data_IF_664945631537
#
_entry.id   IF_664945631537
#
_cell.length_a   1.000
_cell.length_b   1.000
_cell.length_c   1.000
_cell.angle_alpha   90.00
_cell.angle_beta   90.00
_cell.angle_gamma   90.00
#
_symmetry.space_group_name_H-M   'P 1'
#
loop_
_entity.id
_entity.type
_entity.pdbx_description
1 polymer ?
#
# COMPACT_ATOMS: atom_id res chain seq x y z
N UNK A 1 -12.39 5.21 -5.68
CA UNK A 1 -11.52 5.84 -5.32
C UNK A 1 -10.71 6.83 -6.64
N UNK A 2 -10.78 8.05 -6.56
CA UNK A 2 -10.43 8.67 -7.56
C UNK A 2 -9.25 9.11 -7.30
N UNK A 3 -8.23 8.20 -7.59
CA UNK A 3 -6.98 8.76 -7.44
C UNK A 3 -6.26 7.94 -8.56
N UNK A 4 -5.11 9.26 -8.57
CA UNK A 4 -4.50 8.84 -10.05
C UNK A 4 -3.49 7.16 -10.10
N UNK A 5 -3.28 7.14 -11.08
CA UNK A 5 -2.84 5.75 -11.10
C UNK A 5 -1.04 5.58 -10.70
N UNK A 6 -0.69 6.46 -11.02
CA UNK A 6 0.93 6.58 -10.63
C UNK A 6 0.71 6.73 -9.03
N UNK A 7 0.12 6.68 -8.03
CA UNK A 7 -0.07 7.08 -6.77
C UNK A 7 -0.60 5.54 -6.04
N UNK A 8 -0.62 4.69 -7.02
CA UNK A 8 -1.25 3.64 -6.73
C UNK A 8 0.79 2.41 -6.58
N UNK A 9 0.77 2.38 -5.44
CA UNK A 9 2.02 0.70 -5.81
C UNK A 9 1.83 -0.48 -6.14
N UNK A 10 2.47 -1.00 -7.23
CA UNK A 10 2.02 -2.50 -7.75
C UNK A 10 3.24 -2.81 -7.34
N UNK A 11 3.06 -3.94 -7.02
CA UNK A 11 4.20 -5.16 -6.45
C UNK A 11 3.38 -6.33 -7.24
N UNK A 12 2.42 -6.58 -7.60
CA UNK A 12 2.06 -7.81 -7.96
C UNK A 12 2.70 -8.24 -9.43
N UNK A 13 2.99 -7.65 -10.14
CA UNK A 13 3.74 -8.36 -11.18
C UNK A 13 5.10 -8.42 -11.09
N UNK A 14 5.84 -8.63 -9.76
CA UNK A 14 6.78 -9.19 -9.49
C UNK A 14 7.00 -10.23 -8.45
N UNK A 15 5.43 -9.96 -7.69
CA UNK A 15 5.75 -10.94 -6.40
C UNK A 15 4.26 -11.78 -7.07
N UNK A 16 3.50 -11.61 -7.57
CA UNK A 16 1.91 -12.17 -8.09
C UNK A 16 0.61 -11.64 -6.53
N UNK A 17 0.30 -12.18 -6.00
CA UNK A 17 -0.81 -12.16 -4.95
C UNK A 17 0.07 -13.04 -3.51
N UNK A 18 0.47 -12.26 -2.58
CA UNK A 18 0.84 -12.64 -1.39
C UNK A 18 0.13 -12.55 -0.16
N UNK A 19 -1.23 -12.37 -0.39
CA UNK A 19 -2.10 -12.36 0.93
C UNK A 19 -1.68 -11.59 1.56
N UNK A 20 -1.83 -11.78 2.73
CA UNK A 20 -1.30 -10.74 3.97
C UNK A 20 -0.23 -10.28 3.84
N UNK A 21 0.63 -10.21 2.84
CA UNK A 21 2.12 -9.69 2.81
C UNK A 21 2.27 -8.72 1.54
N UNK A 22 1.17 -8.85 0.77
CA UNK A 22 0.83 -7.97 -0.43
C UNK A 22 1.26 -6.63 0.01
N UNK A 23 0.33 -5.50 1.04
CA UNK A 23 0.68 -4.31 1.63
C UNK A 23 2.01 -4.31 2.35
N UNK A 24 2.83 -5.09 3.16
CA UNK A 24 3.74 -4.43 3.71
C UNK A 24 5.07 -4.99 2.74
N UNK A 25 4.87 -5.85 1.43
CA UNK A 25 5.49 -5.58 0.61
C UNK A 25 6.22 -4.26 -0.20
N UNK A 26 4.58 -3.94 -0.40
CA UNK A 26 4.70 -2.66 -1.41
C UNK A 26 4.95 -1.08 -0.81
N UNK A 27 4.69 -1.08 0.42
CA UNK A 27 5.15 -0.39 1.67
C UNK A 27 6.72 -0.81 2.11
N UNK A 28 7.27 -1.43 1.85
CA UNK A 28 8.27 -1.44 1.41
C UNK A 28 9.15 -1.37 0.42
N UNK A 29 8.94 -1.62 -0.22
CA UNK A 29 9.32 -1.05 -1.69
C UNK A 29 9.13 0.65 -2.29
N UNK A 30 8.19 1.08 -1.61
CA UNK A 30 7.88 2.67 -1.76
C UNK A 30 8.82 3.16 -0.86
N UNK A 31 8.47 2.83 0.50
CA UNK A 31 10.06 3.29 1.51
C UNK A 31 11.25 3.30 1.10
N UNK A 32 12.13 2.20 0.04
CA UNK A 32 12.77 2.03 -0.58
C UNK A 32 13.33 3.44 -2.00
N UNK A 33 12.44 3.16 -2.45
CA UNK A 33 11.86 4.14 -3.96
C UNK A 33 12.15 5.61 -3.52
N UNK A 34 11.36 5.93 -2.40
CA UNK A 34 10.94 7.46 -2.05
C UNK A 34 11.11 7.72 -0.53
N UNK A 35 11.53 8.51 0.01
CA UNK A 35 11.41 9.42 0.87
C UNK A 35 9.93 9.63 1.21
N UNK A 36 9.45 9.55 2.02
CA UNK A 36 8.22 10.30 2.19
C UNK A 36 8.45 11.55 3.49
N UNK A 37 7.69 12.15 3.18
CA UNK A 37 7.34 13.73 4.00
C UNK A 37 6.46 13.37 5.01
N UNK A 38 6.66 14.48 5.87
CA UNK A 38 5.34 14.82 7.06
C UNK A 38 4.10 15.42 6.58
N UNK A 39 4.49 15.83 5.23
CA UNK A 39 2.68 16.41 4.33
C UNK A 39 2.52 15.30 3.59
N UNK A 40 3.04 14.44 3.31
CA UNK A 40 2.09 12.79 2.62
C UNK A 40 1.74 11.84 3.65
N UNK A 41 0.48 11.43 2.74
CA UNK A 41 -0.27 10.25 3.84
C UNK A 41 -0.17 9.09 3.27
N UNK A 42 -0.35 7.95 3.58
CA UNK A 42 -0.07 6.82 2.20
C UNK A 42 -1.26 5.97 3.01
N UNK A 43 -2.41 5.15 2.45
CA UNK A 43 -3.45 4.83 2.71
C UNK A 43 -3.70 3.15 2.09
N UNK A 44 -3.09 2.45 3.50
CA UNK A 44 -3.17 1.10 3.27
C UNK A 44 -4.59 0.76 3.38
N UNK A 45 -4.97 -0.84 2.27
CA UNK A 45 -6.36 -1.05 2.20
C UNK A 45 -6.33 -2.72 2.20
N UNK A 46 -7.01 -3.02 2.39
CA UNK A 46 -6.89 -4.67 2.47
C UNK A 46 -8.25 -5.14 2.26
N UNK A 47 -8.32 -6.18 1.47
CA UNK A 47 -10.00 -7.14 1.38
C UNK A 47 -9.38 -8.57 1.31
N UNK A 48 -10.41 -9.41 1.80
CA UNK A 48 -9.69 -11.08 1.70
C UNK A 48 -11.05 -11.68 2.32
N UNK A 49 -10.52 -12.90 2.31
CA UNK A 49 -11.83 -14.09 2.30
C UNK A 49 -12.46 -13.81 4.18
N UNK A 50 -13.36 -14.08 4.17
CA UNK A 50 -14.66 -14.04 5.23
C UNK A 50 -15.68 -13.89 4.61
N UNK A 51 -16.43 -12.51 4.29
CA UNK A 51 -15.18 -11.65 3.84
C UNK A 51 -15.02 -10.44 5.11
N UNK A 52 -14.04 -9.79 4.89
CA UNK A 52 -13.06 -8.92 5.42
C UNK A 52 -12.44 -8.11 5.04
N UNK A 53 -12.07 -6.32 5.54
CA UNK A 53 -11.78 -5.46 5.13
C UNK A 53 -11.52 -4.68 5.96
N UNK A 54 -10.02 -3.67 5.49
CA UNK A 54 -10.09 -2.66 6.32
C UNK A 54 -9.13 -1.42 5.69
N UNK A 55 -9.14 -0.41 6.34
CA UNK A 55 -7.75 0.45 5.84
C UNK A 55 -7.17 0.91 7.17
N UNK A 56 -5.97 1.91 6.67
CA UNK A 56 -5.17 2.44 7.78
C UNK A 56 -4.61 3.62 7.09
N UNK A 57 -4.76 5.02 7.42
CA UNK A 57 -4.37 6.25 7.12
C UNK A 57 -2.91 6.60 7.81
N UNK A 58 -2.13 6.43 7.47
CA UNK A 58 -0.03 6.47 8.14
C UNK A 58 0.24 8.38 7.85
N UNK A 59 0.27 8.76 8.16
CA UNK A 59 1.59 9.83 8.16
C UNK A 59 2.81 9.42 9.54
N UNK A 60 4.18 10.25 8.58
CA UNK A 60 5.03 10.22 9.42
C UNK A 60 5.01 11.48 10.49
N UNK A 61 5.56 11.27 11.61
CA UNK A 61 5.76 12.32 12.56
C UNK A 61 6.98 13.08 12.03
#
# INVERSE_FOLDING_TARGET
LEVPFEKIIKTVHKYGNTSASSIPIALDELLQQHKLTSDQKVLLLGFGAGLTYGAILLKQI
#
